data_IF_241000463642
#
_entry.id   IF_241000463642
#
_cell.length_a   1.000
_cell.length_b   1.000
_cell.length_c   1.000
_cell.angle_alpha   90.00
_cell.angle_beta   90.00
_cell.angle_gamma   90.00
#
_symmetry.space_group_name_H-M   'P 1'
#
loop_
_entity.id
_entity.type
_entity.pdbx_description
1 polymer ?
#
# COMPACT_ATOMS: atom_id res chain seq x y z
N UNK A 1 -20.94 23.74 36.18
CA UNK A 1 -20.83 22.81 37.10
C UNK A 1 -20.46 21.35 35.94
N UNK A 2 -19.21 21.36 35.40
CA UNK A 2 -17.89 20.82 36.15
C UNK A 2 -18.57 18.95 36.27
N UNK A 3 -18.13 18.46 35.17
CA UNK A 3 -17.53 16.98 35.82
C UNK A 3 -16.19 16.65 34.44
N UNK A 4 -15.07 17.28 34.52
CA UNK A 4 -14.21 16.10 33.44
C UNK A 4 -13.45 15.21 34.22
N UNK A 5 -13.94 13.74 34.44
CA UNK A 5 -12.82 12.97 33.94
C UNK A 5 -11.77 12.92 33.52
N UNK A 6 -10.82 12.73 34.61
CA UNK A 6 -9.68 12.65 34.62
C UNK A 6 -8.85 11.25 34.65
N UNK A 7 -8.67 10.95 33.86
CA UNK A 7 -7.61 9.69 33.24
C UNK A 7 -6.66 10.19 31.92
N UNK A 8 -5.82 10.46 32.41
CA UNK A 8 -4.67 10.55 30.82
C UNK A 8 -3.71 9.96 31.20
N UNK A 9 -3.97 8.30 30.87
CA UNK A 9 -2.55 7.80 30.86
C UNK A 9 -1.58 8.44 29.99
N UNK A 10 -0.59 8.67 30.42
CA UNK A 10 0.57 8.78 29.62
C UNK A 10 1.09 8.24 29.06
N UNK A 11 1.21 8.27 27.53
CA UNK A 11 1.72 7.58 26.22
C UNK A 11 3.22 7.75 26.49
N UNK A 12 3.58 6.93 27.17
CA UNK A 12 5.41 7.46 27.23
C UNK A 12 5.91 6.39 25.80
N UNK A 13 6.57 6.53 24.76
CA UNK A 13 7.27 5.88 23.96
C UNK A 13 7.29 7.51 22.92
N UNK A 14 8.59 8.30 22.71
CA UNK A 14 8.59 9.20 21.66
C UNK A 14 8.92 10.66 22.03
N UNK A 15 8.76 10.74 22.95
CA UNK A 15 8.80 12.19 23.78
C UNK A 15 10.78 12.55 23.61
N UNK A 16 11.35 11.71 23.60
CA UNK A 16 13.10 12.37 22.79
C UNK A 16 13.17 12.41 21.85
N UNK A 17 13.13 11.97 20.86
CA UNK A 17 13.01 12.24 18.97
C UNK A 17 12.08 13.40 18.95
N UNK A 18 11.26 13.52 19.53
CA UNK A 18 10.72 14.73 19.72
C UNK A 18 10.85 16.40 19.84
N UNK A 19 11.66 16.01 20.88
CA UNK A 19 12.57 16.63 21.76
C UNK A 19 13.27 17.72 21.19
N UNK A 20 14.47 16.95 20.30
CA UNK A 20 15.99 17.10 19.57
C UNK A 20 15.25 17.43 18.10
N UNK A 21 14.08 17.06 17.58
CA UNK A 21 13.23 18.32 16.35
C UNK A 21 13.11 19.18 16.34
N UNK A 22 12.35 19.55 17.93
CA UNK A 22 11.61 20.91 18.58
C UNK A 22 13.13 22.15 18.39
N UNK A 23 14.32 22.12 18.71
CA UNK A 23 15.27 22.68 18.62
C UNK A 23 16.05 22.66 17.78
N UNK A 24 15.84 22.23 16.37
CA UNK A 24 16.58 22.12 15.57
C UNK A 24 16.18 22.97 14.45
N UNK A 25 15.16 23.81 14.49
CA UNK A 25 14.17 24.64 13.70
C UNK A 25 15.03 25.74 13.42
N UNK A 26 15.79 26.18 12.37
CA UNK A 26 16.24 27.20 12.62
C UNK A 26 15.64 28.41 12.47
N UNK A 27 15.89 29.78 12.74
CA UNK A 27 14.58 30.94 12.49
C UNK A 27 14.42 31.43 11.45
N UNK A 28 13.45 31.12 10.80
CA UNK A 28 12.88 30.72 9.18
C UNK A 28 12.09 32.76 9.00
N UNK A 29 13.18 33.14 8.61
CA UNK A 29 12.77 34.77 8.00
C UNK A 29 11.59 35.13 6.69
N UNK A 30 11.30 33.66 6.11
CA UNK A 30 9.80 33.49 5.41
C UNK A 30 8.78 32.50 5.55
N UNK A 31 7.73 33.28 5.22
CA UNK A 31 6.62 32.30 5.47
C UNK A 31 5.80 30.93 5.07
N UNK A 32 6.72 31.26 3.31
CA UNK A 32 6.98 29.85 2.85
C UNK A 32 7.83 28.81 3.81
N UNK A 33 8.79 28.71 4.27
CA UNK A 33 9.35 27.99 5.31
C UNK A 33 9.25 27.88 6.53
N UNK A 34 8.12 28.75 6.92
CA UNK A 34 7.36 28.49 8.60
C UNK A 34 6.00 27.86 7.99
N UNK A 35 5.27 27.53 6.46
CA UNK A 35 4.37 27.19 6.51
C UNK A 35 4.46 25.33 7.01
N UNK A 36 5.81 24.45 6.00
CA UNK A 36 5.80 22.97 6.15
C UNK A 36 6.13 22.53 7.54
N UNK A 37 6.53 23.21 8.45
CA UNK A 37 6.87 23.20 9.97
C UNK A 37 5.47 23.06 10.68
N UNK A 38 4.79 24.01 10.37
CA UNK A 38 3.48 23.98 10.67
C UNK A 38 2.47 23.10 10.87
N UNK A 39 2.19 22.89 9.14
CA UNK A 39 1.52 22.11 8.98
C UNK A 39 1.50 20.44 9.19
N UNK A 40 3.26 19.80 9.53
CA UNK A 40 3.80 18.91 9.95
C UNK A 40 3.38 18.28 11.21
N UNK A 41 2.81 19.64 11.85
CA UNK A 41 2.50 19.75 13.38
C UNK A 41 0.96 20.07 13.76
N UNK A 42 0.66 20.14 12.79
CA UNK A 42 -1.15 20.31 12.61
C UNK A 42 -2.02 19.16 12.87
N UNK A 43 -1.03 18.20 12.50
CA UNK A 43 -2.09 16.91 12.20
C UNK A 43 -1.37 15.85 13.24
N UNK A 44 -1.85 15.09 13.65
CA UNK A 44 -1.60 13.83 14.47
C UNK A 44 -1.23 12.99 13.22
N UNK A 45 -0.36 12.05 13.57
CA UNK A 45 -0.01 10.65 13.11
C UNK A 45 -1.54 10.03 13.02
N UNK A 46 -1.73 9.14 11.75
CA UNK A 46 -3.31 8.60 11.83
C UNK A 46 -3.15 7.11 10.80
N UNK A 47 -2.87 6.22 11.39
CA UNK A 47 -3.10 4.59 11.04
C UNK A 47 -4.15 4.47 10.48
N UNK A 48 -4.05 3.72 9.06
CA UNK A 48 -6.04 4.01 8.46
C UNK A 48 -5.56 2.31 9.03
N UNK A 49 -5.09 1.34 9.51
CA UNK A 49 -5.28 -0.01 9.74
C UNK A 49 -3.51 -0.17 10.63
N UNK A 50 -3.92 -1.36 11.67
CA UNK A 50 -2.50 -2.10 12.33
C UNK A 50 -2.87 -3.73 11.88
N UNK A 51 -1.79 -4.09 11.31
CA UNK A 51 -1.65 -5.89 10.69
C UNK A 51 -0.74 -6.14 11.39
N UNK A 52 -0.98 -7.49 11.13
CA UNK A 52 0.26 -8.81 11.84
C UNK A 52 1.19 -8.92 10.69
N UNK A 53 2.35 -8.83 10.87
CA UNK A 53 3.73 -8.96 9.25
C UNK A 53 4.22 -10.40 9.97
N UNK A 54 3.86 -10.93 8.87
CA UNK A 54 4.34 -12.74 9.38
C UNK A 54 5.46 -12.56 8.46
N UNK A 55 6.68 -13.59 8.89
CA UNK A 55 8.17 -13.99 8.21
C UNK A 55 7.96 -15.13 8.15
N UNK A 56 7.49 -16.43 8.76
CA UNK A 56 7.68 -17.96 8.87
C UNK A 56 7.62 -18.18 10.21
N UNK A 57 8.04 -19.25 10.04
CA UNK A 57 7.75 -20.61 11.11
C UNK A 57 9.19 -20.20 11.81
N UNK A 58 9.45 -20.13 13.59
CA UNK A 58 10.74 -19.90 14.57
C UNK A 58 10.81 -21.93 14.47
N UNK A 59 11.92 -22.25 14.63
CA UNK A 59 12.18 -23.66 15.11
C UNK A 59 11.27 -24.47 16.06
N UNK A 60 10.46 -23.25 17.24
CA UNK A 60 9.68 -24.00 17.71
C UNK A 60 7.68 -24.33 17.64
N UNK A 61 7.74 -23.93 16.01
CA UNK A 61 6.72 -23.98 15.58
C UNK A 61 5.33 -22.32 15.76
N UNK A 62 6.19 -21.94 16.52
CA UNK A 62 5.95 -20.43 16.39
C UNK A 62 5.32 -19.50 15.60
N UNK A 63 4.85 -18.54 14.59
CA UNK A 63 5.15 -18.04 13.44
C UNK A 63 5.38 -16.50 14.33
N UNK A 64 6.69 -15.89 13.93
CA UNK A 64 7.34 -14.98 13.59
C UNK A 64 6.32 -13.99 13.17
N UNK A 65 6.21 -13.00 14.15
CA UNK A 65 5.21 -11.94 13.43
C UNK A 65 5.74 -10.69 14.49
N UNK A 66 5.49 -9.76 13.57
CA UNK A 66 5.84 -8.43 13.90
C UNK A 66 4.40 -7.50 13.85
N UNK A 67 4.04 -6.66 14.81
CA UNK A 67 3.27 -5.61 14.23
C UNK A 67 3.46 -3.93 13.36
N UNK A 68 2.41 -3.87 12.64
CA UNK A 68 3.49 -2.66 11.15
C UNK A 68 1.44 -1.80 11.43
N UNK A 69 2.36 -0.68 11.70
CA UNK A 69 0.80 0.37 11.00
C UNK A 69 0.70 0.70 9.78
N UNK A 70 -0.30 0.48 8.67
CA UNK A 70 -0.22 1.53 7.64
C UNK A 70 -1.08 2.93 7.44
N UNK A 71 -0.39 3.82 7.14
CA UNK A 71 -0.57 5.37 6.83
C UNK A 71 -0.78 5.40 5.53
N UNK A 72 -1.58 6.38 5.23
CA UNK A 72 -1.63 6.83 3.86
C UNK A 72 -0.88 8.38 3.99
N UNK A 73 0.17 8.21 2.86
CA UNK A 73 0.78 9.52 3.07
C UNK A 73 -0.08 10.42 2.10
N UNK A 74 -0.37 10.04 0.95
CA UNK A 74 -1.17 11.11 0.07
C UNK A 74 -2.75 10.23 0.27
N UNK A 75 -3.87 11.11 -0.17
CA UNK A 75 -5.28 11.46 0.20
C UNK A 75 -5.81 12.12 -1.10
N UNK A 76 -6.49 11.44 -1.72
CA UNK A 76 -7.42 12.80 -2.58
C UNK A 76 -7.74 13.06 -1.69
N UNK A 77 -8.56 14.43 -2.15
CA UNK A 77 -9.08 15.49 -1.37
C UNK A 77 -10.58 16.31 -1.98
N UNK A 78 -11.13 15.37 -2.43
CA UNK A 78 -12.85 15.15 -2.80
C UNK A 78 -13.34 16.65 -2.34
N UNK A 79 -14.38 17.19 -2.92
CA UNK A 79 -15.12 18.09 -2.73
C UNK A 79 -16.07 17.56 -1.31
N UNK A 80 -16.61 17.94 -0.62
CA UNK A 80 -17.48 17.80 0.71
C UNK A 80 -18.62 17.76 0.12
N UNK A 81 -19.22 15.97 0.56
CA UNK A 81 -20.68 15.51 -0.19
C UNK A 81 -22.14 16.71 0.56
N UNK A 82 -22.76 17.30 0.24
CA UNK A 82 -24.06 17.60 0.11
C UNK A 82 -24.75 17.05 1.90
N UNK A 83 -24.63 18.08 2.57
CA UNK A 83 -25.86 17.32 3.63
C UNK A 83 -26.89 18.22 3.64
N UNK A 84 -28.02 17.01 4.11
CA UNK A 84 -29.45 17.33 4.06
C UNK A 84 -30.02 17.88 4.92
N UNK A 85 -30.46 19.63 5.05
CA UNK A 85 -30.93 20.10 6.02
C UNK A 85 -32.21 20.63 6.03
N UNK A 86 -33.40 20.31 7.17
CA UNK A 86 -34.29 20.58 7.33
C UNK A 86 -34.27 22.20 7.25
N UNK A 87 -35.77 22.49 6.04
CA UNK A 87 -35.92 23.44 5.35
C UNK A 87 -36.46 24.64 6.05
N UNK A 88 -36.93 24.21 7.39
CA UNK A 88 -37.40 25.60 8.40
C UNK A 88 -36.53 25.80 9.73
N UNK A 89 -35.91 24.70 10.07
CA UNK A 89 -34.58 24.93 11.05
C UNK A 89 -33.42 24.74 10.75
N UNK A 90 -33.16 24.45 9.65
CA UNK A 90 -31.65 24.56 8.89
C UNK A 90 -30.88 23.40 9.54
N UNK A 91 -31.52 22.47 10.30
CA UNK A 91 -30.81 21.58 11.10
C UNK A 91 -30.15 20.33 10.37
N UNK A 92 -29.25 19.50 10.57
CA UNK A 92 -28.90 18.66 10.28
C UNK A 92 -30.08 17.26 9.62
N UNK A 93 -30.25 16.75 9.12
CA UNK A 93 -30.99 15.62 8.81
C UNK A 93 -30.96 14.22 8.97
N UNK A 94 -30.89 13.20 9.44
CA UNK A 94 -30.45 11.93 9.30
C UNK A 94 -31.09 11.06 8.27
N UNK A 95 -30.68 10.50 7.67
CA UNK A 95 -31.04 9.70 6.53
C UNK A 95 -31.17 8.17 7.34
N UNK A 96 -32.11 7.37 7.00
CA UNK A 96 -32.24 6.16 7.70
C UNK A 96 -32.79 5.21 6.52
N UNK A 97 -32.85 4.56 5.60
CA UNK A 97 -32.35 3.83 4.52
C UNK A 97 -33.40 2.38 5.36
N UNK A 98 -34.35 1.65 4.95
CA UNK A 98 -35.14 0.39 4.69
C UNK A 98 -35.49 -0.05 3.82
N UNK A 99 -35.01 -1.42 3.56
CA UNK A 99 -35.76 -2.56 2.60
C UNK A 99 -37.49 -2.67 2.68
N UNK A 100 -38.18 -2.66 2.01
CA UNK A 100 -39.41 -3.11 2.05
C UNK A 100 -40.18 -4.12 0.65
N UNK A 101 -40.71 -5.21 0.93
CA UNK A 101 -41.36 -6.21 -0.22
C UNK A 101 -42.59 -5.07 -0.81
N UNK A 102 -42.18 -5.04 -2.07
CA UNK A 102 -43.07 -4.48 -2.86
C UNK A 102 -44.88 -4.50 -2.58
N UNK A 103 -45.27 -5.73 -2.18
CA UNK A 103 -46.39 -6.63 -2.12
C UNK A 103 -46.91 -6.30 -1.15
N UNK A 104 -46.37 -6.44 -0.04
CA UNK A 104 -46.99 -6.87 1.26
C UNK A 104 -46.73 -5.26 2.42
N UNK A 105 -45.52 -4.30 1.85
CA UNK A 105 -45.02 -3.30 2.44
C UNK A 105 -44.40 -3.34 3.62
N UNK A 106 -43.85 -5.02 3.87
CA UNK A 106 -43.42 -5.63 5.75
C UNK A 106 -41.90 -5.06 5.32
N UNK A 107 -41.08 -5.12 6.27
CA UNK A 107 -39.61 -4.50 6.04
C UNK A 107 -38.60 -5.52 6.06
N UNK A 108 -38.05 -5.53 5.00
CA UNK A 108 -37.03 -7.02 4.70
C UNK A 108 -35.62 -6.94 6.05
N UNK A 109 -35.66 -7.87 6.43
CA UNK A 109 -34.42 -8.11 7.28
C UNK A 109 -32.95 -8.64 6.19
N UNK A 110 -31.96 -8.34 6.39
CA UNK A 110 -30.70 -8.75 6.09
C UNK A 110 -30.79 -10.45 5.58
N UNK A 111 -31.28 -11.26 6.19
CA UNK A 111 -31.45 -12.44 5.95
C UNK A 111 -32.65 -13.06 4.89
N UNK A 112 -33.47 -12.04 4.80
CA UNK A 112 -34.76 -12.29 3.42
C UNK A 112 -33.88 -11.74 2.37
N UNK A 113 -32.68 -10.88 2.30
CA UNK A 113 -32.30 -10.12 0.92
C UNK A 113 -31.20 -11.94 0.39
N UNK A 114 -32.00 -12.13 -0.94
CA UNK A 114 -30.39 -12.88 -1.51
C UNK A 114 -30.38 -12.05 -2.14
N UNK A 115 -28.60 -12.28 -2.62
CA UNK A 115 -27.76 -11.84 -4.04
C UNK A 115 -28.40 -12.87 -5.29
N UNK A 116 -27.87 -12.51 -6.55
CA UNK A 116 -28.06 -13.52 -7.98
C UNK A 116 -27.63 -12.46 -8.80
N UNK A 117 -26.82 -13.46 -9.63
CA UNK A 117 -26.46 -12.60 -11.17
C UNK A 117 -26.33 -13.79 -11.85
N UNK A 118 -26.98 -13.31 -13.16
CA UNK A 118 -27.65 -13.88 -14.70
C UNK A 118 -26.67 -14.43 -15.10
N UNK A 119 -26.25 -15.41 -15.74
CA UNK A 119 -25.00 -15.63 -16.25
C UNK A 119 -26.10 -16.39 -17.42
N UNK A 120 -25.90 -15.92 -18.66
CA UNK A 120 -26.16 -17.40 -19.99
C UNK A 120 -27.77 -17.69 -19.25
N UNK A 121 -28.41 -16.88 -19.14
CA UNK A 121 -30.06 -17.55 -19.08
C UNK A 121 -30.25 -17.84 -17.96
N UNK A 122 -29.25 -18.67 -16.64
CA UNK A 122 -29.56 -19.04 -15.64
C UNK A 122 -28.94 -18.08 -14.46
N UNK A 123 -30.11 -18.13 -13.83
CA UNK A 123 -29.92 -17.19 -12.79
C UNK A 123 -29.01 -17.73 -11.46
N UNK A 124 -27.90 -17.40 -10.86
CA UNK A 124 -27.74 -18.32 -9.54
C UNK A 124 -27.77 -16.92 -8.56
N UNK A 125 -28.21 -17.76 -7.47
CA UNK A 125 -28.47 -17.22 -6.02
C UNK A 125 -27.56 -17.33 -5.17
N UNK A 126 -26.79 -16.26 -3.96
CA UNK A 126 -25.96 -16.22 -3.26
C UNK A 126 -26.32 -15.84 -2.09
N UNK A 127 -26.57 -16.16 -0.72
CA UNK A 127 -26.34 -15.53 0.38
C UNK A 127 -25.74 -15.12 0.73
N UNK A 128 -26.07 -13.75 1.77
CA UNK A 128 -24.93 -12.99 2.08
C UNK A 128 -23.46 -13.52 2.21
N UNK A 129 -23.94 -14.45 3.14
CA UNK A 129 -22.36 -15.16 3.87
C UNK A 129 -21.72 -15.86 3.11
N UNK A 130 -22.28 -16.22 1.34
CA UNK A 130 -21.48 -17.33 0.37
C UNK A 130 -20.57 -16.13 -0.04
N UNK A 131 -21.48 -14.68 -0.28
CA UNK A 131 -20.43 -13.98 -1.14
C UNK A 131 -19.17 -13.46 0.09
N UNK A 132 -19.43 -13.19 1.18
CA UNK A 132 -18.30 -12.98 1.78
C UNK A 132 -17.30 -14.01 1.79
N UNK A 133 -17.57 -15.43 1.93
CA UNK A 133 -16.61 -16.40 1.79
C UNK A 133 -16.31 -16.55 0.35
N UNK A 134 -16.66 -15.60 -0.46
CA UNK A 134 -16.18 -16.33 -2.10
C UNK A 134 -14.88 -15.00 -1.99
N UNK A 135 -15.12 -13.80 -1.09
CA UNK A 135 -14.17 -12.54 -0.88
C UNK A 135 -12.91 -13.16 0.07
N UNK A 136 -13.29 -14.37 0.84
CA UNK A 136 -12.35 -14.47 1.73
C UNK A 136 -11.01 -15.05 1.05
N UNK A 137 -9.75 -14.62 1.08
CA UNK A 137 -8.44 -15.14 0.52
C UNK A 137 -7.69 -15.44 1.70
N UNK A 138 -7.42 -14.60 2.61
CA UNK A 138 -6.26 -14.30 3.54
C UNK A 138 -7.20 -13.69 4.64
N UNK A 139 -6.46 -14.00 5.78
CA UNK A 139 -6.81 -13.34 7.04
C UNK A 139 -6.16 -11.95 7.08
N UNK A 140 -5.86 -10.83 7.50
CA UNK A 140 -6.19 -9.82 7.62
C UNK A 140 -4.41 -9.62 8.17
N UNK A 141 -3.50 -8.79 7.64
CA UNK A 141 -1.80 -9.34 7.39
C UNK A 141 -0.89 -8.64 6.24
N UNK A 142 0.44 -8.71 6.31
CA UNK A 142 1.29 -9.10 5.65
C UNK A 142 1.74 -10.62 5.74
N UNK A 143 1.97 -10.94 4.68
CA UNK A 143 2.39 -12.29 4.49
C UNK A 143 3.49 -11.95 3.79
N UNK A 144 5.47 -12.43 3.80
CA UNK A 144 6.31 -12.39 3.13
C UNK A 144 6.54 -13.88 1.89
N UNK A 145 6.30 -13.19 0.62
CA UNK A 145 6.55 -14.18 -0.55
C UNK A 145 8.26 -14.62 -0.40
N UNK A 146 8.89 -13.33 -0.79
CA UNK A 146 10.31 -13.45 -0.75
C UNK A 146 10.64 -11.88 -1.01
N UNK A 147 11.86 -11.95 -1.31
CA UNK A 147 12.96 -10.44 -2.20
C UNK A 147 12.69 -10.61 -3.37
N UNK A 148 13.19 -9.34 -3.63
CA UNK A 148 13.35 -9.43 -5.29
C UNK A 148 14.35 -7.79 -5.64
N UNK A 149 14.92 -7.79 -6.49
CA UNK A 149 15.65 -6.56 -6.95
C UNK A 149 14.65 -5.49 -7.07
N UNK A 150 14.99 -4.07 -6.68
CA UNK A 150 14.30 -3.13 -6.73
C UNK A 150 14.24 -2.79 -8.32
N UNK A 151 15.43 -3.06 -9.50
CA UNK A 151 15.72 -2.77 -10.30
C UNK A 151 13.94 -3.28 -11.49
N UNK A 152 13.33 -4.80 -10.64
CA UNK A 152 12.23 -5.37 -11.82
C UNK A 152 10.68 -4.37 -11.56
N UNK A 153 10.90 -3.24 -10.77
CA UNK A 153 9.67 -2.57 -9.96
C UNK A 153 9.96 -1.31 -11.01
N UNK A 154 9.17 -1.18 -12.36
CA UNK A 154 8.57 -0.58 -13.12
C UNK A 154 8.04 0.59 -13.44
N UNK A 155 8.65 2.00 -13.31
CA UNK A 155 8.00 3.41 -12.74
C UNK A 155 6.25 2.96 -13.24
N UNK A 156 6.37 2.99 -14.52
CA UNK A 156 4.85 2.88 -15.20
C UNK A 156 3.58 2.13 -14.76
N UNK A 157 3.83 0.85 -13.87
CA UNK A 157 3.06 0.09 -13.09
C UNK A 157 2.56 0.05 -12.30
N UNK A 158 2.15 1.85 -12.09
CA UNK A 158 1.37 2.05 -11.01
C UNK A 158 -0.06 1.92 -11.08
N UNK A 159 -0.76 1.52 -9.73
CA UNK A 159 -2.21 0.95 -9.93
C UNK A 159 -2.77 1.84 -8.67
N UNK A 160 -1.90 2.51 -7.88
CA UNK A 160 -2.82 3.39 -6.82
C UNK A 160 -2.03 4.11 -5.59
N UNK A 161 -1.82 4.92 -4.93
CA UNK A 161 -1.30 5.80 -4.07
C UNK A 161 -0.76 4.76 -3.24
N UNK A 162 0.88 4.59 -2.58
CA UNK A 162 1.38 4.10 -2.04
C UNK A 162 0.87 4.16 -0.59
N UNK A 163 1.20 3.38 0.23
CA UNK A 163 0.78 3.27 1.61
C UNK A 163 2.08 3.29 2.21
N UNK A 164 2.67 4.15 3.69
CA UNK A 164 3.53 4.30 4.47
C UNK A 164 3.26 2.89 5.75
N UNK A 165 4.45 2.33 5.81
CA UNK A 165 4.16 0.86 6.92
C UNK A 165 5.80 1.69 8.13
N UNK A 166 5.10 1.43 8.96
CA UNK A 166 5.68 1.95 10.20
C UNK A 166 5.53 1.09 11.30
N UNK A 167 6.46 0.27 12.03
CA UNK A 167 6.36 -0.44 13.01
C UNK A 167 5.43 -0.08 14.30
N UNK A 168 4.66 -1.11 15.03
CA UNK A 168 3.59 -0.75 16.23
C UNK A 168 4.06 -1.46 17.41
N UNK A 169 4.88 -0.95 18.55
CA UNK A 169 5.38 -1.51 19.24
C UNK A 169 4.23 -1.77 20.52
N UNK A 170 3.41 -1.33 20.32
CA UNK A 170 1.94 -1.57 21.14
C UNK A 170 1.54 -2.98 20.98
N UNK A 171 1.72 -3.92 20.24
CA UNK A 171 0.84 -4.68 20.05
C UNK A 171 1.83 -5.54 20.21
N UNK A 172 3.46 -5.53 19.57
CA UNK A 172 4.09 -6.86 19.84
C UNK A 172 5.43 -5.68 20.04
N UNK A 173 6.30 -6.46 21.29
CA UNK A 173 7.35 -6.17 21.92
C UNK A 173 8.83 -6.03 20.64
N UNK A 174 9.37 -5.27 20.39
CA UNK A 174 10.78 -5.81 19.40
C UNK A 174 10.43 -5.70 17.79
N UNK A 175 8.89 -4.87 17.56
CA UNK A 175 8.80 -4.90 16.06
C UNK A 175 10.15 -3.60 15.60
N UNK A 176 10.26 -2.61 16.23
CA UNK A 176 11.39 -1.66 15.86
C UNK A 176 12.71 -2.14 15.43
N UNK A 177 12.67 -2.83 16.45
CA UNK A 177 14.20 -3.50 16.27
C UNK A 177 14.23 -4.34 14.99
N UNK A 178 13.36 -5.29 14.59
CA UNK A 178 13.53 -5.99 13.64
C UNK A 178 13.48 -6.08 12.50
N UNK A 179 11.73 -4.64 12.65
CA UNK A 179 11.68 -3.72 11.23
C UNK A 179 12.35 -2.94 10.88
N UNK A 180 13.59 -2.82 11.49
CA UNK A 180 14.64 -1.77 11.54
C UNK A 180 15.91 -2.60 10.96
N UNK A 181 15.93 -3.20 11.42
CA UNK A 181 17.48 -4.22 10.61
C UNK A 181 16.75 -4.87 9.67
N UNK A 182 15.30 -5.19 9.02
CA UNK A 182 14.99 -5.69 8.06
C UNK A 182 14.94 -4.10 7.16
N UNK A 183 14.62 -3.45 6.94
CA UNK A 183 14.75 -1.76 6.55
C UNK A 183 16.44 -2.06 6.05
N UNK A 184 17.59 -1.65 6.80
CA UNK A 184 18.95 -1.87 6.71
C UNK A 184 19.38 -2.41 5.38
N UNK A 185 18.96 -3.96 6.10
CA UNK A 185 19.57 -4.75 4.69
C UNK A 185 18.40 -4.87 3.24
N UNK A 186 17.14 -4.34 3.48
CA UNK A 186 16.95 -4.63 2.48
C UNK A 186 17.87 -2.87 1.24
N UNK A 187 17.93 -1.60 2.21
CA UNK A 187 18.68 -0.99 1.56
C UNK A 187 20.17 -1.07 1.01
N UNK A 188 20.63 -1.77 1.49
CA UNK A 188 21.90 -2.22 1.41
C UNK A 188 22.28 -3.14 0.07
N UNK A 189 21.46 -4.24 -0.10
CA UNK A 189 21.04 -4.87 -0.66
C UNK A 189 20.60 -4.56 -2.61
N UNK A 190 19.61 -3.27 -2.00
CA UNK A 190 18.57 -2.72 -2.85
C UNK A 190 17.68 -3.86 -3.53
N UNK A 191 16.69 -4.77 -2.56
CA UNK A 191 16.36 -5.21 -2.63
C UNK A 191 15.03 -4.73 -2.31
N UNK A 192 13.73 -5.64 -2.28
CA UNK A 192 12.38 -5.39 -1.58
C UNK A 192 11.77 -6.19 -1.57
N UNK A 193 10.69 -6.27 -0.45
CA UNK A 193 10.19 -7.48 0.30
C UNK A 193 8.96 -8.00 -0.66
N UNK A 194 8.66 -8.86 -0.86
CA UNK A 194 7.52 -9.44 -2.13
C UNK A 194 6.16 -9.88 -0.96
N UNK A 195 5.28 -9.28 -0.60
CA UNK A 195 4.59 -9.25 0.32
C UNK A 195 3.14 -9.75 -0.43
N UNK A 196 2.65 -10.66 0.38
CA UNK A 196 1.00 -10.79 0.33
C UNK A 196 0.36 -9.49 1.27
N UNK A 197 -0.66 -8.48 0.67
CA UNK A 197 -1.01 -7.76 1.98
C UNK A 197 -3.15 -8.10 2.23
N UNK A 198 -3.14 -7.90 2.82
CA UNK A 198 -4.84 -7.88 3.56
C UNK A 198 -4.96 -6.80 4.65
N UNK A 199 -5.46 -5.55 3.83
CA UNK A 199 -6.35 -4.57 4.96
C UNK A 199 -6.97 -4.84 5.69
N UNK A 200 -7.84 -5.88 5.06
CA UNK A 200 -9.26 -5.87 6.01
C UNK A 200 -9.81 -7.46 5.73
N UNK A 201 -10.69 -8.02 6.47
CA UNK A 201 -11.14 -9.69 6.08
C UNK A 201 -12.31 -8.91 5.22
N UNK A 202 -12.14 -9.94 4.03
CA UNK A 202 -12.70 -10.58 2.86
C UNK A 202 -12.87 -9.36 1.52
N UNK A 203 -11.81 -9.21 2.06
CA UNK A 203 -10.94 -8.21 1.21
C UNK A 203 -10.04 -8.94 -0.14
N UNK A 204 -10.43 -8.76 -1.36
CA UNK A 204 -9.13 -9.36 -2.28
C UNK A 204 -7.65 -9.47 -1.84
N UNK A 205 -6.82 -10.11 -2.09
CA UNK A 205 -5.37 -10.25 -1.80
C UNK A 205 -4.66 -8.89 -2.52
N UNK A 206 -3.82 -8.18 -2.16
CA UNK A 206 -2.97 -7.50 -3.09
C UNK A 206 -1.70 -7.66 -2.73
N UNK A 207 -0.19 -8.07 -3.83
CA UNK A 207 1.05 -8.12 -3.89
C UNK A 207 1.36 -6.29 -3.74
N UNK A 208 2.06 -6.67 -2.95
CA UNK A 208 2.74 -5.18 -2.64
C UNK A 208 4.64 -4.95 -2.21
N UNK A 209 5.01 -4.20 -2.40
CA UNK A 209 6.41 -3.65 -1.88
C UNK A 209 7.08 -2.64 -2.58
N UNK A 210 7.35 -1.68 -1.53
CA UNK A 210 9.10 -1.04 -1.71
C UNK A 210 9.41 -1.31 -0.26
N UNK A 211 10.79 -1.21 0.05
CA UNK A 211 11.04 -1.20 1.34
C UNK A 211 10.22 -0.23 2.55
N UNK A 212 9.57 -0.24 2.75
CA UNK A 212 8.10 0.32 3.67
C UNK A 212 7.56 1.47 2.97
N UNK A 213 7.49 1.57 1.46
CA UNK A 213 6.31 1.98 0.59
C UNK A 213 5.56 0.61 0.63
N UNK A 214 4.13 1.09 0.52
CA UNK A 214 3.20 -0.13 0.20
C UNK A 214 2.69 0.26 -1.52
N UNK A 215 4.31 -0.49 -2.11
CA UNK A 215 3.84 0.09 -3.80
C UNK A 215 2.87 -1.00 -4.04
N UNK A 216 1.82 -1.16 -4.40
CA UNK A 216 0.83 -1.95 -5.64
C UNK A 216 1.21 -2.80 -6.85
N UNK A 217 1.69 -3.38 -6.68
CA UNK A 217 1.83 -4.20 -7.81
C UNK A 217 0.27 -4.70 -9.14
N UNK A 218 0.35 -4.51 -9.96
CA UNK A 218 -0.79 -4.73 -11.23
C UNK A 218 -0.76 -6.31 -10.84
N UNK A 219 -1.70 -7.00 -11.02
CA UNK A 219 -2.35 -8.11 -11.77
C UNK A 219 -1.96 -8.33 -13.29
N UNK A 220 -2.48 -9.24 -13.46
CA UNK A 220 -2.41 -9.53 -15.24
C UNK A 220 -3.87 -8.72 -15.69
N UNK A 221 -4.88 -9.07 -15.17
CA UNK A 221 -5.84 -8.30 -15.23
C UNK A 221 -5.78 -6.82 -15.34
N UNK A 222 -4.89 -5.99 -14.28
CA UNK A 222 -4.71 -4.87 -14.37
C UNK A 222 -4.22 -4.27 -15.92
N UNK A 223 -3.03 -5.38 -16.76
CA UNK A 223 -2.77 -4.92 -17.58
C UNK A 223 -2.69 -4.81 -18.74
N UNK A 224 -2.94 -3.96 -19.07
CA UNK A 224 -3.13 -3.57 -21.08
C UNK A 224 -2.79 -3.75 -21.84
N UNK A 225 -2.61 -4.91 -22.96
CA UNK A 225 -1.89 -4.59 -24.05
C UNK A 225 -2.31 -3.73 -25.11
N UNK A 226 -0.92 -2.99 -25.48
CA UNK A 226 -1.08 -1.84 -26.66
C UNK A 226 -0.74 -2.40 -27.81
N UNK A 227 -1.88 -2.07 -28.75
CA UNK A 227 -1.34 -2.70 -30.36
C UNK A 227 0.44 -1.61 -30.56
N UNK A 228 1.26 -2.71 -31.08
CA UNK A 228 2.21 -2.07 -31.42
C UNK A 228 2.18 -1.38 -32.79
N UNK A 229 2.41 -0.11 -32.68
CA UNK A 229 2.52 1.03 -34.11
C UNK A 229 3.77 1.58 -34.32
N UNK A 230 4.52 1.04 -35.21
CA UNK A 230 5.62 1.51 -36.31
C UNK A 230 5.72 2.80 -35.58
N UNK A 231 6.84 3.31 -34.71
CA UNK A 231 6.72 4.42 -34.15
C UNK A 231 8.38 5.01 -34.77
N UNK A 232 8.09 6.11 -35.85
CA UNK A 232 9.42 6.58 -36.34
C UNK A 232 10.49 7.32 -35.44
N UNK A 233 11.82 6.86 -35.06
CA UNK A 233 12.70 6.95 -34.28
C UNK A 233 12.97 8.79 -34.89
N UNK A 234 13.28 9.42 -33.53
CA UNK A 234 13.17 11.19 -33.84
C UNK A 234 14.72 11.02 -34.71
N UNK A 235 15.04 12.23 -35.24
CA UNK A 235 16.31 12.30 -35.84
C UNK A 235 17.27 13.47 -34.57
N UNK A 236 19.00 12.98 -34.63
CA UNK A 236 19.49 13.53 -33.24
C UNK A 236 19.89 14.32 -33.18
N UNK A 237 19.68 15.95 -34.50
CA UNK A 237 19.35 17.41 -34.58
C UNK A 237 18.00 17.47 -33.87
N UNK A 238 17.01 17.37 -33.72
CA UNK A 238 15.94 17.13 -33.02
C UNK A 238 16.10 17.06 -31.56
N UNK A 239 16.25 15.80 -31.39
CA UNK A 239 16.72 16.04 -30.07
C UNK A 239 17.68 16.81 -28.91
N UNK A 240 18.48 17.51 -30.14
CA UNK A 240 19.53 18.47 -29.37
C UNK A 240 19.01 19.55 -29.16
N UNK A 241 18.13 20.05 -30.15
CA UNK A 241 17.19 21.04 -30.28
C UNK A 241 16.40 20.94 -29.00
N UNK A 242 15.77 19.96 -28.86
CA UNK A 242 14.43 19.86 -27.20
C UNK A 242 14.88 20.26 -26.10
N UNK A 243 16.35 19.14 -26.13
CA UNK A 243 17.27 19.12 -24.77
C UNK A 243 18.03 20.49 -25.10
N UNK A 244 18.33 21.24 -25.70
CA UNK A 244 18.67 22.51 -25.22
C UNK A 244 17.33 23.53 -24.69
N UNK A 245 16.29 23.56 -25.47
CA UNK A 245 14.95 23.96 -24.97
C UNK A 245 14.88 23.65 -23.84
N UNK A 246 14.55 22.38 -23.02
CA UNK A 246 14.15 22.13 -21.38
C UNK A 246 15.69 22.33 -20.44
N UNK A 247 17.07 22.08 -21.28
CA UNK A 247 17.87 23.07 -20.69
C UNK A 247 18.31 24.42 -20.30
N UNK A 248 17.42 25.55 -20.89
CA UNK A 248 16.75 26.61 -20.82
C UNK A 248 16.27 26.95 -19.76
N UNK A 249 14.91 25.90 -19.55
CA UNK A 249 14.07 25.93 -18.05
C UNK A 249 14.69 25.62 -16.92
N UNK A 250 15.58 24.89 -17.34
CA UNK A 250 15.75 23.86 -16.39
C UNK A 250 16.87 24.70 -15.19
N UNK A 251 17.37 25.89 -15.86
CA UNK A 251 18.01 27.32 -15.01
C UNK A 251 17.10 28.17 -14.40
N UNK A 252 15.88 27.99 -14.91
CA UNK A 252 14.41 28.59 -13.72
C UNK A 252 14.13 27.66 -12.35
N UNK A 253 14.34 26.49 -12.86
CA UNK A 253 14.19 25.20 -11.83
C UNK A 253 15.08 24.70 -10.60
N UNK A 254 16.25 24.92 -10.96
CA UNK A 254 17.06 25.51 -10.19
C UNK A 254 17.54 26.30 -8.63
N UNK A 255 16.32 27.23 -8.90
CA UNK A 255 16.38 27.57 -7.49
C UNK A 255 15.63 27.23 -6.33
N UNK A 256 14.80 26.32 -6.50
CA UNK A 256 14.05 24.86 -5.97
C UNK A 256 14.36 23.28 -6.20
N UNK A 257 14.96 22.47 -4.67
CA UNK A 257 15.18 21.71 -4.66
C UNK A 257 16.60 21.08 -5.45
N UNK A 258 17.60 20.74 -4.29
CA UNK A 258 18.65 20.38 -3.80
C UNK A 258 18.21 18.87 -3.27
N UNK A 259 17.71 17.67 -4.46
CA UNK A 259 17.38 16.32 -3.85
C UNK A 259 18.09 15.49 -5.37
N UNK A 260 19.49 15.21 -5.14
CA UNK A 260 20.34 14.43 -6.30
C UNK A 260 19.53 12.88 -6.34
N UNK A 261 18.65 12.57 -7.13
CA UNK A 261 18.21 11.49 -7.99
C UNK A 261 19.79 11.27 -8.91
N UNK A 262 20.48 10.55 -9.00
CA UNK A 262 21.32 10.44 -10.24
C UNK A 262 20.42 9.20 -11.26
N UNK A 263 20.26 10.19 -12.91
CA UNK A 263 19.55 9.71 -13.86
C UNK A 263 20.63 8.30 -14.02
N UNK A 264 19.70 7.00 -14.17
CA UNK A 264 20.60 6.09 -14.38
C UNK A 264 19.82 5.81 -15.68
N UNK A 265 20.42 6.15 -16.75
CA UNK A 265 20.19 5.63 -18.05
C UNK A 265 19.17 4.37 -18.37
N UNK A 266 18.30 4.76 -18.48
CA UNK A 266 17.08 3.06 -18.96
C UNK A 266 17.20 3.01 -20.36
N UNK A 267 18.58 1.82 -20.79
CA UNK A 267 18.50 1.64 -21.95
C UNK A 267 17.47 0.46 -21.95
N UNK A 268 16.01 0.58 -22.78
CA UNK A 268 15.09 -0.43 -23.26
C UNK A 268 15.64 -1.36 -24.09
N UNK A 269 16.02 -2.36 -23.49
CA UNK A 269 16.58 -3.66 -24.31
C UNK A 269 15.27 -4.68 -24.24
N UNK A 270 14.60 -4.73 -25.25
CA UNK A 270 13.52 -6.49 -25.29
C UNK A 270 13.95 -7.45 -25.03
N UNK A 271 14.17 -7.55 -23.54
CA UNK A 271 13.92 -8.91 -23.45
C UNK A 271 13.20 -9.22 -23.04
N UNK A 272 13.00 -10.43 -23.76
CA UNK A 272 11.50 -11.45 -24.01
C UNK A 272 11.80 -12.35 -22.39
N UNK A 273 10.94 -11.39 -21.30
CA UNK A 273 10.41 -12.30 -20.11
C UNK A 273 10.00 -13.68 -20.20
N UNK A 274 10.38 -14.58 -20.92
CA UNK A 274 9.35 -15.82 -20.37
C UNK A 274 8.37 -15.38 -19.18
N UNK A 275 7.52 -15.83 -19.28
CA UNK A 275 6.40 -15.99 -17.84
C UNK A 275 6.53 -17.57 -17.71
N UNK A 276 7.53 -17.88 -16.99
CA UNK A 276 7.20 -19.28 -16.74
C UNK A 276 8.53 -19.72 -15.57
N UNK A 277 8.18 -20.49 -14.34
CA UNK A 277 8.86 -21.20 -13.26
C UNK A 277 9.09 -19.21 -12.20
N UNK A 278 8.15 -19.57 -11.39
CA UNK A 278 8.53 -19.36 -9.74
C UNK A 278 9.92 -19.69 -9.65
N UNK A 279 11.33 -19.42 -9.41
CA UNK A 279 12.13 -20.19 -8.92
C UNK A 279 12.20 -19.87 -7.49
N UNK A 280 11.67 -20.20 -6.82
CA UNK A 280 12.01 -20.12 -5.30
C UNK A 280 13.53 -19.88 -4.85
N UNK A 281 14.30 -19.60 -4.41
CA UNK A 281 15.76 -19.33 -3.59
C UNK A 281 15.50 -20.55 -2.67
N UNK A 282 15.42 -21.50 -2.60
CA UNK A 282 15.64 -22.73 -1.34
C UNK A 282 17.00 -22.90 -1.31
N UNK A 283 17.99 -22.21 -0.77
CA UNK A 283 19.14 -22.76 -0.54
C UNK A 283 19.25 -24.02 0.40
N UNK A 284 19.15 -25.18 0.13
CA UNK A 284 19.43 -26.28 1.13
C UNK A 284 19.95 -27.79 0.08
N UNK A 285 21.07 -27.93 0.56
CA UNK A 285 22.07 -28.44 0.32
C UNK A 285 22.28 -30.00 -0.23
N UNK A 286 23.12 -30.07 -1.27
CA UNK A 286 23.52 -31.50 -1.67
C UNK A 286 23.36 -32.53 -1.34
N UNK A 287 22.91 -33.43 -1.18
CA UNK A 287 22.42 -35.17 -1.04
C UNK A 287 22.11 -36.18 -1.84
N UNK A 288 22.91 -36.49 -3.06
CA UNK A 288 22.22 -36.86 -3.94
C UNK A 288 21.51 -38.35 -3.12
N UNK A 289 20.58 -39.34 -4.20
CA UNK A 289 20.12 -40.51 -4.33
C UNK A 289 19.76 -40.78 -4.90
N UNK A 290 19.92 -41.63 -6.43
CA UNK A 290 19.54 -42.04 -7.59
C UNK A 290 18.94 -43.59 -7.12
N UNK A 291 17.58 -43.66 -7.13
CA UNK A 291 17.18 -45.25 -7.05
C UNK A 291 16.68 -46.04 -8.75
N UNK A 292 17.78 -46.31 -9.83
CA UNK A 292 17.34 -47.21 -10.70
C UNK A 292 18.58 -48.45 -10.56
N UNK A 293 18.07 -49.78 -9.80
CA UNK A 293 18.63 -50.70 -9.89
C UNK A 293 17.56 -51.83 -9.31
N UNK A 294 17.43 -52.65 -10.26
CA UNK A 294 17.07 -54.36 -9.62
C UNK A 294 15.38 -54.21 -9.31
N UNK A 295 14.83 -55.27 -10.39
CA UNK A 295 14.90 -56.77 -10.55
C UNK A 295 14.55 -57.59 -9.55
N UNK A 296 13.15 -58.44 -10.25
CA UNK A 296 12.59 -59.32 -9.76
C UNK A 296 11.41 -58.79 -8.65
#
# INVERSE_FOLDING_TARGET
MSLRDQNGSSIGGGADDEFELRNNLASTGRLNELSKPVYSKEHNKYAHCTVLFSLGQTSHGTPLQVSASVSNMVCSCPKPTKIKLDMKTNMETKIVTKHYLPETAENLMPSDIQYGIDVSNRRVLFDADEIKAIKKFSDPGFQILGFKNISCLLPHRYVKPDDFIYPDEKYVHGSSCLFNTLLKECLEKQMFILCQFTARRNTPLRLASNGFHLHYLPYADDIQTLSKNDIPRITNDEVDADTAATSSNDEINKLDDNVNLSAADFDFEDDDYNFSAFDFVTENGNDGFDPTTGGE
#
